data_IF_449985233154
#
_entry.id   IF_449985233154
#
_cell.length_a   1.000
_cell.length_b   1.000
_cell.length_c   1.000
_cell.angle_alpha   90.00
_cell.angle_beta   90.00
_cell.angle_gamma   90.00
#
_symmetry.space_group_name_H-M   'P 1'
#
loop_
_entity.id
_entity.type
_entity.pdbx_description
1 polymer ?
#
# COMPACT_ATOMS: atom_id res chain seq x y z
N UNK A 1 15.21 -1.08 -5.90
CA UNK A 1 14.85 0.74 -6.09
C UNK A 1 13.81 1.07 -6.49
N UNK A 2 12.80 0.05 -6.77
CA UNK A 2 11.53 0.35 -6.83
C UNK A 2 10.77 0.50 -5.79
N UNK A 3 10.92 -0.65 -4.53
CA UNK A 3 10.43 -0.56 -3.47
C UNK A 3 10.02 0.42 -2.39
N UNK A 4 11.66 1.36 -2.33
CA UNK A 4 12.04 2.52 -1.60
C UNK A 4 11.38 3.49 -2.17
N UNK A 5 10.64 3.37 -3.26
CA UNK A 5 9.69 4.60 -3.74
C UNK A 5 8.69 4.52 -3.40
N UNK A 6 7.55 3.77 -2.85
CA UNK A 6 6.89 3.63 -2.42
C UNK A 6 6.57 4.09 -1.20
N UNK A 7 7.84 3.98 -0.12
CA UNK A 7 7.91 5.18 0.88
C UNK A 7 8.39 6.75 0.88
N UNK A 8 8.10 7.47 1.97
CA UNK A 8 7.37 8.40 2.32
C UNK A 8 7.07 9.72 1.40
N UNK A 9 6.47 9.02 0.82
CA UNK A 9 5.72 9.46 -0.36
C UNK A 9 3.80 9.37 0.07
N UNK A 10 3.28 10.71 -0.56
CA UNK A 10 1.72 10.13 -0.17
C UNK A 10 1.40 9.98 -1.92
N UNK A 11 0.04 9.38 -1.84
CA UNK A 11 -0.22 8.41 -2.68
C UNK A 11 -1.30 8.41 -2.43
N UNK A 12 -2.10 8.49 -3.64
CA UNK A 12 -3.26 8.61 -4.41
C UNK A 12 -4.07 7.55 -4.60
N UNK A 13 -5.40 6.82 -3.89
CA UNK A 13 -5.50 5.41 -4.40
C UNK A 13 -6.76 5.14 -5.25
N UNK A 14 -6.45 4.28 -6.16
CA UNK A 14 -7.75 3.96 -7.24
C UNK A 14 -8.15 2.59 -7.19
N UNK A 15 -8.71 1.91 -7.47
CA UNK A 15 -8.85 0.72 -7.69
C UNK A 15 -8.85 0.62 -9.48
N UNK A 16 -8.35 -0.99 -10.26
CA UNK A 16 -8.29 -1.27 -10.97
C UNK A 16 -9.18 -2.43 -11.37
N UNK A 17 -10.29 -2.52 -12.29
CA UNK A 17 -10.48 -3.90 -12.80
C UNK A 17 -9.44 -4.63 -13.39
N UNK A 18 -9.73 -6.09 -13.96
CA UNK A 18 -8.26 -6.57 -14.46
C UNK A 18 -8.45 -5.99 -16.03
N UNK A 19 -6.61 -5.62 -16.17
CA UNK A 19 -5.97 -5.13 -16.91
C UNK A 19 -5.87 -5.96 -18.25
N UNK A 20 -6.89 -5.92 -19.65
CA UNK A 20 -7.12 -6.77 -20.23
C UNK A 20 -5.65 -6.48 -21.49
N UNK A 21 -4.81 -7.46 -21.88
CA UNK A 21 -3.36 -6.78 -22.93
C UNK A 21 -3.83 -8.00 -24.03
N UNK A 22 -4.92 -9.13 -24.05
CA UNK A 22 -4.83 -10.39 -24.78
C UNK A 22 -4.93 -9.96 -26.25
N UNK A 23 -5.23 -8.51 -26.75
CA UNK A 23 -4.61 -8.27 -27.87
C UNK A 23 -3.49 -7.88 -28.56
N UNK A 24 -2.60 -7.63 -27.54
CA UNK A 24 -1.04 -7.27 -28.28
C UNK A 24 0.07 -8.39 -27.67
N UNK A 25 -0.34 -8.83 -26.15
CA UNK A 25 0.92 -9.64 -25.51
C UNK A 25 0.05 -10.34 -24.60
N UNK A 26 0.87 -11.74 -24.54
CA UNK A 26 0.28 -12.91 -23.81
C UNK A 26 0.64 -12.59 -22.35
N UNK A 27 1.24 -11.75 -21.59
CA UNK A 27 1.63 -11.32 -20.26
C UNK A 27 2.03 -10.47 -20.22
N UNK A 28 2.11 -8.93 -19.18
CA UNK A 28 1.99 -8.04 -19.05
C UNK A 28 2.94 -8.10 -17.80
N UNK A 29 3.65 -8.68 -16.48
CA UNK A 29 3.94 -8.62 -15.57
C UNK A 29 5.71 -9.15 -15.85
N UNK A 30 5.60 -10.14 -16.65
CA UNK A 30 7.06 -10.80 -17.49
C UNK A 30 7.63 -10.03 -18.08
N UNK A 31 6.92 -9.33 -18.98
CA UNK A 31 7.12 -9.07 -20.60
C UNK A 31 7.93 -7.50 -20.72
N UNK A 32 8.95 -7.38 -20.44
CA UNK A 32 10.13 -5.91 -20.81
C UNK A 32 9.21 -5.41 -22.54
N UNK A 33 9.41 -6.37 -23.48
CA UNK A 33 8.80 -5.71 -24.16
C UNK A 33 7.29 -4.80 -24.25
N UNK A 34 6.16 -5.72 -23.74
CA UNK A 34 5.25 -5.04 -23.70
C UNK A 34 4.81 -4.07 -22.32
N UNK A 35 6.26 -3.74 -21.30
CA UNK A 35 5.93 -2.44 -20.90
C UNK A 35 6.55 -1.71 -22.06
N UNK A 36 7.85 -1.68 -22.37
CA UNK A 36 8.07 -0.52 -23.30
C UNK A 36 7.41 0.07 -24.25
N UNK A 37 6.79 -0.59 -24.94
CA UNK A 37 5.45 -0.65 -25.87
C UNK A 37 4.49 0.53 -24.83
N UNK A 38 3.64 -0.09 -23.86
CA UNK A 38 2.88 0.86 -23.24
C UNK A 38 3.55 1.97 -22.46
N UNK A 39 4.90 2.34 -22.15
CA UNK A 39 5.21 3.34 -21.70
C UNK A 39 5.59 4.29 -23.30
N UNK A 40 6.20 3.47 -24.33
CA UNK A 40 6.26 4.96 -25.15
C UNK A 40 4.80 5.35 -25.77
N UNK A 41 3.77 4.03 -25.53
CA UNK A 41 2.32 5.02 -26.30
C UNK A 41 2.04 6.09 -25.08
N UNK A 42 2.12 5.77 -23.72
CA UNK A 42 1.43 6.72 -22.81
C UNK A 42 2.74 8.26 -22.88
N UNK A 43 3.90 7.76 -23.64
CA UNK A 43 4.55 9.19 -23.70
C UNK A 43 4.91 9.84 -24.33
N UNK A 44 3.64 9.41 -25.79
CA UNK A 44 3.22 9.95 -27.46
C UNK A 44 2.07 10.57 -26.96
N UNK A 45 1.13 9.89 -25.96
CA UNK A 45 -0.67 10.20 -25.69
C UNK A 45 0.13 11.84 -25.07
N UNK A 46 1.10 11.86 -23.41
CA UNK A 46 1.58 12.96 -23.29
C UNK A 46 1.99 13.70 -23.65
N UNK A 47 3.11 13.52 -24.90
CA UNK A 47 3.60 15.03 -25.17
C UNK A 47 2.82 15.36 -26.67
N UNK A 48 1.71 14.40 -27.44
CA UNK A 48 0.44 14.55 -28.09
C UNK A 48 -0.22 15.78 -28.00
N UNK A 49 -0.68 16.76 -28.80
CA UNK A 49 -1.37 17.65 -29.08
C UNK A 49 -2.64 17.81 -27.68
N UNK A 50 -2.97 16.51 -27.47
CA UNK A 50 -4.60 16.02 -26.30
C UNK A 50 -4.39 16.38 -25.00
N UNK A 51 -2.64 16.19 -24.42
CA UNK A 51 -2.26 16.56 -23.06
C UNK A 51 -2.93 18.22 -22.77
N UNK A 52 -1.72 19.41 -23.50
CA UNK A 52 -2.45 20.50 -23.75
C UNK A 52 -3.61 21.08 -23.81
N UNK A 53 -4.90 20.32 -24.48
CA UNK A 53 -6.25 20.79 -24.80
C UNK A 53 -7.32 20.02 -23.36
N UNK A 54 -6.25 18.77 -22.66
CA UNK A 54 -7.32 19.09 -21.30
C UNK A 54 -6.87 19.73 -20.37
N UNK A 55 -5.74 20.37 -20.18
CA UNK A 55 -5.14 21.31 -19.69
C UNK A 55 -6.42 22.62 -19.17
N UNK A 56 -6.45 23.10 -20.46
CA UNK A 56 -7.88 24.01 -20.86
C UNK A 56 -8.99 24.12 -20.15
N UNK A 57 -9.33 22.68 -20.42
CA UNK A 57 -10.66 22.37 -19.70
C UNK A 57 -10.95 21.94 -18.49
N UNK A 58 -10.77 21.84 -17.33
CA UNK A 58 -10.85 21.45 -15.76
C UNK A 58 -10.96 22.50 -14.38
N UNK A 59 -11.60 22.75 -14.30
CA UNK A 59 -11.96 23.29 -13.02
C UNK A 59 -10.94 24.22 -12.42
N UNK A 60 -10.87 24.75 -11.22
CA UNK A 60 -10.95 26.32 -11.04
C UNK A 60 -8.88 26.47 -10.29
N UNK A 61 -8.41 27.75 -10.74
CA UNK A 61 -7.10 27.94 -11.19
C UNK A 61 -5.84 28.02 -10.51
N UNK A 62 -6.19 27.04 -9.47
CA UNK A 62 -4.82 26.79 -8.18
C UNK A 62 -4.06 25.86 -8.18
N UNK A 63 -4.82 24.60 -9.28
CA UNK A 63 -4.17 23.25 -9.52
C UNK A 63 -3.07 23.75 -11.18
N UNK A 64 -2.87 24.75 -12.32
CA UNK A 64 -2.97 24.74 -13.16
C UNK A 64 -1.27 25.32 -13.41
N UNK A 65 -1.03 25.81 -11.60
CA UNK A 65 0.40 26.06 -11.87
C UNK A 65 1.10 24.95 -11.55
N UNK A 66 0.55 23.48 -11.02
CA UNK A 66 1.39 22.45 -10.68
C UNK A 66 2.08 21.94 -12.37
N UNK A 67 1.14 22.03 -13.24
CA UNK A 67 1.68 21.63 -14.19
C UNK A 67 2.84 22.72 -15.41
N UNK A 68 1.92 23.64 -14.75
CA UNK A 68 2.96 24.85 -15.75
C UNK A 68 3.92 25.14 -15.61
N UNK A 69 4.72 24.35 -13.82
CA UNK A 69 6.14 24.55 -13.79
C UNK A 69 6.89 23.07 -14.06
N UNK A 70 6.12 21.91 -14.72
CA UNK A 70 6.59 20.76 -14.98
C UNK A 70 7.77 20.64 -15.81
N UNK A 71 7.68 21.73 -16.22
CA UNK A 71 8.96 21.62 -17.59
C UNK A 71 8.33 19.97 -19.05
N UNK A 72 9.06 20.25 -20.14
CA UNK A 72 8.76 19.09 -21.14
C UNK A 72 9.08 17.56 -19.99
N UNK A 73 8.47 16.92 -20.97
CA UNK A 73 8.56 15.44 -20.88
C UNK A 73 9.72 14.59 -21.38
N UNK A 74 10.92 14.55 -20.52
CA UNK A 74 12.11 13.74 -20.85
C UNK A 74 12.30 11.85 -20.66
N UNK A 75 11.29 11.33 -19.90
CA UNK A 75 11.24 10.18 -19.65
C UNK A 75 10.13 9.23 -19.27
N UNK A 76 9.96 8.02 -19.76
CA UNK A 76 8.20 7.30 -19.22
C UNK A 76 8.69 6.16 -19.27
N UNK A 77 8.96 5.21 -18.12
CA UNK A 77 9.35 3.98 -17.98
C UNK A 77 8.41 3.21 -17.15
N UNK A 78 8.49 1.98 -17.55
CA UNK A 78 7.41 1.22 -16.72
C UNK A 78 8.34 -0.27 -16.88
N UNK A 79 8.04 -0.64 -15.20
CA UNK A 79 9.19 -1.73 -14.61
C UNK A 79 8.30 -1.78 -13.92
N UNK A 80 8.71 -3.67 -13.93
CA UNK A 80 8.16 -4.55 -12.81
C UNK A 80 8.54 -4.24 -11.95
N UNK A 81 7.84 -4.86 -10.71
CA UNK A 81 8.05 -4.49 -9.08
C UNK A 81 8.36 -6.16 -8.67
N UNK A 82 9.29 -6.81 -8.29
CA UNK A 82 9.57 -8.11 -8.34
C UNK A 82 9.03 -8.56 -7.11
N UNK A 83 9.31 -7.81 -6.01
CA UNK A 83 8.60 -8.34 -4.64
C UNK A 83 7.80 -6.93 -4.11
N UNK A 84 7.39 -7.35 -3.20
CA UNK A 84 6.41 -6.03 -2.49
C UNK A 84 7.03 -6.39 -0.96
N UNK A 85 7.89 -7.18 -0.42
CA UNK A 85 8.65 -7.34 0.78
C UNK A 85 9.20 -6.26 1.08
N UNK A 86 9.43 -5.10 2.06
CA UNK A 86 9.98 -3.59 2.14
C UNK A 86 11.26 -4.43 3.02
N UNK A 87 11.18 -5.43 3.56
CA UNK A 87 12.30 -6.11 4.60
C UNK A 87 13.32 -6.16 3.73
N UNK A 88 13.61 -6.54 2.45
CA UNK A 88 14.65 -7.11 1.46
C UNK A 88 15.53 -5.78 1.84
N UNK A 89 14.83 -4.56 1.94
CA UNK A 89 15.76 -3.35 1.99
C UNK A 89 17.02 -3.53 2.58
N UNK A 90 17.38 -4.17 3.33
CA UNK A 90 18.64 -4.47 4.42
C UNK A 90 19.17 -5.38 3.84
N UNK A 91 19.17 -6.42 2.89
CA UNK A 91 19.79 -7.77 2.91
C UNK A 91 20.89 -7.09 1.40
N UNK A 92 20.41 -6.53 0.88
CA UNK A 92 21.15 -6.48 -0.79
C UNK A 92 22.19 -5.62 -0.74
N UNK A 93 22.41 -4.88 0.21
CA UNK A 93 23.75 -4.28 0.18
C UNK A 93 25.24 -4.69 1.01
N UNK A 94 24.95 -6.35 1.24
CA UNK A 94 25.98 -6.84 2.55
C UNK A 94 27.13 -7.94 0.95
N UNK A 95 28.15 -6.88 0.30
CA UNK A 95 28.94 -7.60 -0.55
C UNK A 95 29.79 -7.93 0.39
N UNK A 96 30.04 -9.29 1.24
CA UNK A 96 31.31 -9.10 1.95
C UNK A 96 31.39 -11.17 2.93
N UNK A 97 31.20 -11.88 2.05
CA UNK A 97 32.08 -13.30 2.80
C UNK A 97 32.54 -13.61 1.16
N UNK A 98 33.93 -13.07 0.67
CA UNK A 98 34.57 -13.95 -0.24
C UNK A 98 35.99 -14.29 0.75
N UNK A 99 35.74 -15.74 0.71
CA UNK A 99 37.00 -16.85 0.62
C UNK A 99 37.57 -16.96 1.98
N UNK A 100 38.47 -18.50 2.22
CA UNK A 100 39.32 -18.26 2.88
C UNK A 100 39.22 -19.98 2.60
N UNK A 101 40.24 -20.43 1.72
CA UNK A 101 40.75 -21.79 1.31
C UNK A 101 41.38 -23.11 1.60
N UNK A 102 40.84 -24.52 1.66
CA UNK A 102 41.55 -25.34 2.05
C UNK A 102 41.31 -26.75 1.29
N UNK A 103 42.45 -26.40 -0.28
CA UNK A 103 42.48 -28.02 -0.32
C UNK A 103 42.17 -29.47 -0.14
N UNK A 104 42.23 -30.40 -1.11
CA UNK A 104 41.62 -31.09 -1.99
C UNK A 104 42.07 -32.80 -1.71
N UNK A 105 41.70 -33.66 -2.86
CA UNK A 105 40.34 -34.51 -2.87
C UNK A 105 40.36 -36.00 -2.71
N UNK A 106 39.15 -36.36 -2.56
CA UNK A 106 39.25 -37.84 -2.71
C UNK A 106 37.59 -38.57 -3.91
N UNK A 107 37.92 -39.11 -4.46
CA UNK A 107 36.66 -39.44 -5.74
C UNK A 107 35.75 -40.40 -4.79
N UNK A 108 34.54 -40.37 -5.33
CA UNK A 108 33.71 -41.46 -5.96
C UNK A 108 32.71 -40.59 -6.27
N UNK A 109 31.56 -41.22 -7.34
CA UNK A 109 30.46 -41.69 -7.91
C UNK A 109 29.76 -40.25 -8.27
N UNK A 110 29.86 -40.07 -9.51
CA UNK A 110 28.70 -39.73 -10.61
C UNK A 110 26.99 -40.08 -10.08
N UNK A 111 26.29 -39.10 -10.04
CA UNK A 111 24.78 -39.16 -10.19
C UNK A 111 24.81 -37.38 -10.67
N UNK A 112 24.18 -37.95 -11.70
CA UNK A 112 23.84 -37.12 -12.85
C UNK A 112 22.89 -35.92 -12.42
N UNK A 113 23.08 -35.13 -11.61
CA UNK A 113 22.38 -33.93 -10.91
C UNK A 113 21.97 -33.17 -11.75
N UNK A 114 20.55 -33.65 -13.19
CA UNK A 114 19.86 -32.70 -13.86
C UNK A 114 19.91 -31.05 -13.38
N UNK A 115 20.23 -30.20 -13.99
CA UNK A 115 20.17 -28.68 -13.29
C UNK A 115 18.93 -28.27 -12.84
N UNK A 116 18.64 -27.25 -11.60
CA UNK A 116 17.71 -27.37 -11.35
C UNK A 116 16.35 -26.45 -12.43
N UNK A 117 15.34 -26.86 -13.22
CA UNK A 117 14.58 -26.24 -14.13
C UNK A 117 14.55 -25.18 -13.32
N UNK A 118 14.93 -23.62 -13.73
CA UNK A 118 14.77 -22.53 -13.42
C UNK A 118 12.86 -22.67 -14.46
N UNK A 119 12.01 -22.42 -13.26
CA UNK A 119 10.40 -22.32 -13.55
C UNK A 119 10.44 -20.82 -13.05
N UNK A 120 10.20 -20.12 -14.28
CA UNK A 120 9.74 -18.56 -13.77
C UNK A 120 8.33 -18.59 -13.52
N UNK A 121 8.63 -18.90 -11.94
CA UNK A 121 7.26 -18.64 -11.41
C UNK A 121 7.82 -16.90 -10.60
N UNK A 122 8.74 -16.00 -10.82
CA UNK A 122 8.92 -14.46 -10.59
C UNK A 122 7.36 -13.67 -10.78
N UNK A 123 6.44 -14.15 -9.94
CA UNK A 123 4.97 -13.54 -9.83
C UNK A 123 5.26 -12.42 -9.03
N UNK A 124 5.62 -11.18 -9.99
CA UNK A 124 5.99 -9.95 -9.35
C UNK A 124 4.75 -9.21 -8.64
N UNK A 125 5.63 -8.66 -8.19
CA UNK A 125 4.32 -7.61 -6.87
C UNK A 125 3.46 -6.61 -7.22
N UNK A 126 3.63 -5.98 -8.63
CA UNK A 126 3.29 -5.02 -9.45
C UNK A 126 4.00 -4.35 -10.82
N UNK A 127 3.72 -3.29 -10.72
CA UNK A 127 4.21 -1.88 -11.93
C UNK A 127 4.50 -1.30 -11.55
N UNK A 128 5.96 -0.38 -11.78
CA UNK A 128 6.14 1.03 -11.18
C UNK A 128 5.98 1.78 -12.84
N UNK A 129 5.42 3.03 -12.71
CA UNK A 129 5.27 4.10 -14.14
C UNK A 129 5.74 5.43 -13.31
N UNK A 130 7.31 5.43 -13.98
CA UNK A 130 8.23 6.95 -13.76
C UNK A 130 8.07 7.59 -15.22
N UNK A 131 7.42 8.82 -14.61
CA UNK A 131 7.31 9.90 -15.21
C UNK A 131 8.36 10.97 -15.39
N UNK A 132 9.90 11.07 -15.61
CA UNK A 132 10.51 12.40 -15.60
C UNK A 132 10.52 13.51 -16.57
N UNK A 133 10.11 14.52 -16.03
CA UNK A 133 9.81 15.82 -16.55
C UNK A 133 11.13 16.70 -16.12
N UNK A 134 11.34 17.68 -16.65
CA UNK A 134 12.71 18.47 -16.61
C UNK A 134 12.87 19.03 -15.42
N UNK A 135 11.89 19.25 -14.59
CA UNK A 135 11.71 20.14 -12.86
C UNK A 135 11.10 18.81 -11.96
N UNK A 136 10.20 17.87 -12.36
CA UNK A 136 9.63 17.01 -11.87
C UNK A 136 9.65 15.61 -12.01
N UNK A 137 9.72 14.49 -10.99
CA UNK A 137 9.36 13.24 -11.24
C UNK A 137 8.26 12.84 -10.71
N UNK A 138 7.36 12.28 -11.45
CA UNK A 138 5.79 11.96 -11.08
C UNK A 138 5.98 9.78 -10.78
N UNK A 139 5.70 9.26 -10.21
CA UNK A 139 5.12 8.32 -9.69
C UNK A 139 3.88 7.81 -10.41
N UNK A 140 3.83 6.65 -10.58
CA UNK A 140 2.27 5.37 -10.66
C UNK A 140 2.93 4.12 -9.91
N UNK A 141 2.22 3.81 -9.25
CA UNK A 141 2.51 1.97 -9.04
C UNK A 141 0.92 1.37 -9.19
N UNK A 142 0.96 -0.44 -9.96
CA UNK A 142 -0.09 -0.94 -9.86
C UNK A 142 0.04 -2.06 -9.15
N UNK A 143 -0.38 -2.33 -8.38
CA UNK A 143 0.05 -3.68 -7.32
C UNK A 143 -0.82 -4.99 -7.45
N UNK A 144 -0.12 -6.21 -6.59
CA UNK A 144 -1.21 -7.19 -6.75
C UNK A 144 0.01 -7.82 -5.74
N UNK A 145 -1.01 -8.50 -4.81
CA UNK A 145 -0.56 -9.21 -3.67
C UNK A 145 0.48 -10.52 -3.96
N UNK A 146 0.59 -11.34 -5.50
CA UNK A 146 0.75 -12.35 -5.95
C UNK A 146 1.85 -12.78 -5.32
N UNK A 147 2.94 -11.51 -4.70
CA UNK A 147 4.54 -11.89 -4.31
C UNK A 147 4.45 -11.96 -3.27
N UNK A 148 3.60 -12.04 -2.37
CA UNK A 148 3.46 -11.92 -0.90
C UNK A 148 3.09 -13.52 0.11
N UNK A 149 2.55 -14.13 -0.70
CA UNK A 149 1.94 -15.78 -0.98
C UNK A 149 2.89 -16.26 -1.08
N UNK A 150 4.52 -16.11 -1.71
CA UNK A 150 5.44 -17.25 -1.76
C UNK A 150 5.89 -17.97 -0.47
N UNK A 151 5.40 -18.02 0.99
CA UNK A 151 6.36 -18.28 2.40
C UNK A 151 5.28 -18.81 3.16
N UNK A 152 4.17 -18.95 2.44
CA UNK A 152 2.77 -19.99 3.48
C UNK A 152 2.00 -20.50 2.57
N UNK A 153 2.28 -21.88 2.02
CA UNK A 153 0.94 -23.04 1.65
C UNK A 153 1.34 -24.02 1.26
N UNK A 154 1.60 -25.21 1.74
CA UNK A 154 1.76 -26.55 1.03
C UNK A 154 0.91 -27.09 0.27
N UNK A 155 0.72 -27.22 -0.64
CA UNK A 155 -0.58 -27.84 -1.66
C UNK A 155 -1.45 -28.40 -1.40
N UNK A 156 -2.05 -27.16 -2.35
CA UNK A 156 -3.60 -27.56 -2.81
C UNK A 156 -3.61 -27.89 -4.46
N UNK A 157 -3.95 -28.75 -4.62
CA UNK A 157 -3.98 -29.47 -5.99
C UNK A 157 -4.87 -28.63 -7.08
N UNK A 158 -4.57 -28.30 -8.12
CA UNK A 158 -5.85 -28.03 -8.97
C UNK A 158 -7.21 -28.14 -9.23
N UNK A 159 -7.82 -27.86 -8.89
CA UNK A 159 -9.34 -28.51 -8.90
C UNK A 159 -9.91 -28.00 -10.19
N UNK A 160 -10.61 -28.90 -11.07
CA UNK A 160 -10.63 -28.71 -12.37
C UNK A 160 -11.28 -27.72 -12.73
N UNK A 161 -11.08 -27.40 -13.79
CA UNK A 161 -11.71 -25.94 -14.94
C UNK A 161 -13.46 -26.12 -15.26
N UNK A 162 -14.14 -26.16 -15.00
CA UNK A 162 -15.41 -26.15 -15.89
C UNK A 162 -14.98 -25.18 -17.30
N UNK A 163 -16.03 -25.97 -18.25
CA UNK A 163 -15.63 -25.47 -19.35
C UNK A 163 -16.36 -23.81 -19.99
N UNK A 164 -15.48 -22.86 -19.59
CA UNK A 164 -16.02 -22.10 -20.43
C UNK A 164 -15.27 -20.71 -20.46
N UNK A 165 -14.44 -20.87 -20.13
CA UNK A 165 -12.80 -19.62 -20.53
C UNK A 165 -12.35 -18.97 -21.64
N UNK A 166 -13.21 -18.68 -22.39
CA UNK A 166 -12.49 -17.83 -23.42
C UNK A 166 -11.17 -17.43 -22.90
N UNK A 167 -9.90 -17.38 -23.50
CA UNK A 167 -8.74 -17.33 -22.91
C UNK A 167 -8.71 -15.62 -23.09
N UNK A 168 -8.98 -14.96 -22.10
CA UNK A 168 -9.09 -13.11 -21.99
C UNK A 168 -7.72 -13.13 -21.18
N UNK A 169 -6.37 -12.78 -21.77
CA UNK A 169 -4.96 -12.38 -20.97
C UNK A 169 -5.85 -11.52 -20.39
N UNK A 170 -5.75 -11.82 -19.37
CA UNK A 170 -5.74 -10.54 -18.30
C UNK A 170 -5.36 -10.38 -16.94
N UNK A 171 -4.48 -9.24 -16.54
CA UNK A 171 -3.46 -9.54 -15.33
C UNK A 171 -4.53 -8.70 -14.47
N UNK A 172 -4.36 -9.12 -13.20
CA UNK A 172 -4.99 -8.55 -12.03
C UNK A 172 -3.58 -7.74 -10.98
N UNK A 173 -4.50 -6.24 -11.39
CA UNK A 173 -3.65 -5.18 -10.25
C UNK A 173 -4.74 -4.03 -9.89
N UNK A 174 -5.22 -5.07 -8.78
CA UNK A 174 -6.45 -4.45 -8.34
C UNK A 174 -6.05 -2.89 -7.33
N UNK A 175 -5.12 -2.44 -7.14
CA UNK A 175 -4.33 -1.59 -6.49
C UNK A 175 -3.77 -0.53 -7.43
N UNK A 176 -3.90 0.91 -7.51
CA UNK A 176 -3.38 2.14 -8.06
C UNK A 176 -3.29 3.27 -7.62
N UNK A 177 -1.58 3.32 -7.30
CA UNK A 177 -1.33 4.43 -6.49
C UNK A 177 -0.88 5.52 -7.47
N UNK A 178 -1.14 6.94 -7.26
CA UNK A 178 -0.71 7.57 -7.97
C UNK A 178 -0.31 9.52 -7.13
N UNK A 179 1.08 9.68 -7.72
CA UNK A 179 1.63 10.91 -7.14
C UNK A 179 1.69 11.79 -8.45
N UNK A 180 0.44 11.59 -9.22
CA UNK A 180 0.34 12.99 -10.09
C UNK A 180 -1.09 14.03 -9.70
N UNK A 181 -0.20 15.26 -10.48
CA UNK A 181 -1.61 16.13 -10.55
C UNK A 181 -3.13 15.72 -11.37
N UNK A 182 -3.77 16.59 -11.07
CA UNK A 182 -5.18 16.32 -11.19
C UNK A 182 -5.06 15.85 -12.52
N UNK A 183 -4.75 16.71 -13.96
CA UNK A 183 -4.92 16.39 -15.02
C UNK A 183 -3.91 15.55 -15.59
N UNK A 184 -2.99 15.35 -15.36
CA UNK A 184 -1.78 13.85 -15.37
C UNK A 184 -2.96 13.26 -15.11
N UNK A 185 -3.27 12.85 -13.66
CA UNK A 185 -3.57 11.83 -13.41
C UNK A 185 -4.66 11.40 -14.33
N UNK A 186 -5.64 12.09 -14.73
CA UNK A 186 -7.27 11.80 -15.56
C UNK A 186 -6.81 11.26 -17.10
N UNK A 187 -5.50 12.04 -17.49
CA UNK A 187 -4.74 11.34 -18.47
C UNK A 187 -4.25 10.00 -18.49
N UNK A 188 -3.79 10.21 -17.45
CA UNK A 188 -3.19 7.92 -17.06
C UNK A 188 -4.60 7.65 -17.27
N UNK A 189 -5.18 7.69 -16.55
CA UNK A 189 -6.60 6.98 -15.68
C UNK A 189 -6.86 6.53 -17.27
N UNK A 190 -7.43 7.92 -18.48
CA UNK A 190 -8.10 7.50 -19.37
C UNK A 190 -7.49 6.82 -20.47
N UNK A 191 -5.96 6.75 -19.99
CA UNK A 191 -5.05 6.03 -20.85
C UNK A 191 -5.08 4.37 -20.65
N UNK A 192 -5.25 4.41 -19.01
CA UNK A 192 -5.22 2.67 -18.53
C UNK A 192 -6.41 2.22 -19.32
N UNK A 193 -7.98 3.25 -19.24
CA UNK A 193 -9.41 2.59 -19.54
C UNK A 193 -9.24 2.43 -20.95
N UNK A 194 -8.68 3.19 -21.96
CA UNK A 194 -8.71 2.92 -23.03
C UNK A 194 -7.54 1.99 -23.78
N UNK A 195 -6.69 1.77 -23.08
CA UNK A 195 -5.52 0.37 -23.63
C UNK A 195 -5.31 -0.80 -22.98
N UNK A 196 -6.17 -1.25 -21.88
CA UNK A 196 -6.85 -2.17 -21.17
C UNK A 196 -8.24 -2.71 -20.88
N UNK A 197 -8.99 -1.58 -21.30
CA UNK A 197 -10.47 -2.12 -21.47
C UNK A 197 -10.31 -2.29 -19.93
N UNK A 198 -10.17 -1.13 -19.02
CA UNK A 198 -10.38 -1.38 -17.58
C UNK A 198 -10.61 -0.19 -17.09
N UNK A 199 -11.60 -0.50 -15.59
CA UNK A 199 -12.26 0.27 -14.99
C UNK A 199 -11.28 1.23 -13.93
N UNK A 200 -11.20 2.29 -13.83
CA UNK A 200 -10.52 3.06 -12.97
C UNK A 200 -11.39 3.61 -11.83
N UNK A 201 -12.07 3.57 -10.47
CA UNK A 201 -12.59 4.19 -9.31
C UNK A 201 -11.95 4.44 -8.50
N UNK A 202 -11.87 5.91 -7.57
CA UNK A 202 -11.28 6.35 -6.27
C UNK A 202 -11.23 5.38 -5.03
N UNK A 203 -10.70 4.87 -4.51
CA UNK A 203 -10.49 3.94 -3.70
C UNK A 203 -10.78 4.46 -2.19
N UNK A 204 -11.94 4.98 -2.16
CA UNK A 204 -12.56 4.89 -0.74
C UNK A 204 -12.42 3.60 0.55
N UNK A 205 -12.00 4.10 1.41
CA UNK A 205 -11.84 3.27 2.54
C UNK A 205 -12.99 3.51 4.05
N UNK A 206 -13.42 2.57 4.19
CA UNK A 206 -14.50 2.63 5.35
C UNK A 206 -13.82 2.70 6.52
N UNK A 207 -14.60 3.79 7.54
CA UNK A 207 -13.68 3.97 9.29
C UNK A 207 -13.33 2.84 9.71
N UNK A 208 -14.57 1.52 9.61
CA UNK A 208 -13.71 0.43 10.47
C UNK A 208 -12.71 -0.43 9.35
N UNK A 209 -12.24 -0.29 8.58
CA UNK A 209 -11.09 -0.58 7.72
C UNK A 209 -9.96 0.41 8.46
N UNK A 210 -10.16 1.63 8.77
CA UNK A 210 -8.88 2.77 8.59
C UNK A 210 -8.78 2.39 10.21
N UNK A 211 -9.57 1.94 11.26
CA UNK A 211 -9.18 1.01 12.44
C UNK A 211 -8.97 0.23 12.18
N UNK A 212 -8.96 -0.66 12.11
CA UNK A 212 -8.49 -2.12 11.64
C UNK A 212 -7.09 -2.14 11.39
N UNK A 213 -6.79 -1.17 10.61
CA UNK A 213 -5.66 -0.95 9.66
C UNK A 213 -4.17 -0.60 11.05
N UNK A 214 -4.57 0.57 12.06
CA UNK A 214 -3.57 0.86 13.06
C UNK A 214 -3.97 -0.13 14.03
N UNK A 215 -4.66 -1.18 14.50
CA UNK A 215 -4.47 -2.01 15.21
C UNK A 215 -3.77 -2.88 15.07
N UNK A 216 -3.85 -3.10 13.22
CA UNK A 216 -2.89 -4.19 12.72
C UNK A 216 -1.68 -3.61 12.49
N UNK A 217 -1.28 -2.71 12.81
CA UNK A 217 -0.29 -1.72 12.13
C UNK A 217 0.41 -2.17 13.93
N UNK A 218 -0.09 -1.46 14.99
CA UNK A 218 0.12 -1.31 16.70
C UNK A 218 0.42 -2.87 16.31
N UNK A 219 -0.18 -3.98 16.03
CA UNK A 219 -0.27 -5.37 16.80
C UNK A 219 1.52 -6.00 15.77
N UNK A 220 1.30 -6.04 14.69
CA UNK A 220 2.97 -6.43 13.96
C UNK A 220 4.20 -5.62 14.90
N UNK A 221 4.16 -4.11 14.82
CA UNK A 221 5.20 -3.33 16.20
C UNK A 221 5.24 -4.10 17.36
N UNK A 222 4.21 -4.90 17.80
CA UNK A 222 4.50 -5.18 19.35
C UNK A 222 4.67 -6.78 19.29
N UNK A 223 4.04 -8.04 18.37
CA UNK A 223 4.15 -9.07 17.98
C UNK A 223 5.85 -9.49 17.65
N UNK A 224 6.63 -8.77 16.82
CA UNK A 224 7.61 -8.42 16.32
C UNK A 224 9.27 -8.06 17.43
N UNK A 225 8.14 -6.95 18.18
CA UNK A 225 8.79 -6.54 19.36
C UNK A 225 9.54 -7.02 20.53
N UNK A 226 10.70 -7.53 20.19
CA UNK A 226 11.12 -8.36 21.45
C UNK A 226 11.18 -7.53 22.84
N UNK A 227 10.33 -8.63 24.08
CA UNK A 227 9.84 -7.69 24.92
C UNK A 227 11.25 -7.25 25.65
N UNK A 228 10.82 -6.06 26.15
CA UNK A 228 11.34 -5.13 26.77
C UNK A 228 12.64 -4.09 26.08
N UNK A 229 12.91 -4.18 24.43
CA UNK A 229 13.71 -3.73 24.09
C UNK A 229 13.42 -2.47 23.28
N UNK A 230 12.21 -2.64 22.50
CA UNK A 230 11.42 -1.61 21.50
C UNK A 230 9.99 -0.92 22.44
N UNK A 231 9.67 0.41 22.28
CA UNK A 231 8.29 1.22 23.03
C UNK A 231 7.82 0.95 21.25
N UNK A 232 6.88 0.69 20.77
CA UNK A 232 5.95 1.01 19.93
C UNK A 232 6.09 2.62 19.46
N UNK A 233 5.21 3.33 20.42
CA UNK A 233 5.14 4.71 21.00
C UNK A 233 6.59 5.64 19.67
N UNK A 234 7.67 4.84 20.37
CA UNK A 234 8.81 5.33 19.28
C UNK A 234 8.28 5.33 18.02
N UNK A 235 7.89 4.57 17.09
CA UNK A 235 7.79 4.61 15.93
C UNK A 235 6.31 5.65 15.55
N UNK A 236 5.79 5.03 16.66
CA UNK A 236 4.36 5.92 15.93
C UNK A 236 4.21 7.86 16.19
N UNK A 237 5.45 7.78 17.21
CA UNK A 237 5.52 9.21 17.35
C UNK A 237 4.03 9.91 18.47
N UNK A 238 3.62 10.58 17.68
CA UNK A 238 1.99 11.28 18.17
C UNK A 238 1.04 10.64 17.24
N UNK A 239 -0.37 10.31 17.65
CA UNK A 239 -1.25 9.84 16.59
C UNK A 239 -2.50 10.86 16.93
N UNK A 240 -3.40 10.75 15.32
CA UNK A 240 -4.11 11.98 14.84
C UNK A 240 -5.23 11.19 14.46
N UNK A 241 -6.18 11.27 15.19
CA UNK A 241 -7.33 11.21 14.05
C UNK A 241 -8.48 12.47 13.68
N UNK A 242 -8.45 12.23 12.70
CA UNK A 242 -9.54 12.94 11.33
C UNK A 242 -11.30 12.54 11.73
N UNK A 243 -12.19 12.98 12.54
CA UNK A 243 -13.99 12.42 12.42
C UNK A 243 -14.37 13.58 11.67
N UNK A 244 -15.45 12.93 10.85
CA UNK A 244 -16.20 13.73 10.07
C UNK A 244 -17.24 13.27 10.59
N UNK A 245 -18.16 14.39 10.24
CA UNK A 245 -19.75 14.18 10.53
C UNK A 245 -20.34 14.72 9.33
N UNK A 246 -21.48 13.96 8.78
CA UNK A 246 -22.21 14.24 8.01
C UNK A 246 -23.43 15.25 8.36
N UNK A 247 -23.38 15.91 6.92
CA UNK A 247 -24.04 17.23 7.33
C UNK A 247 -25.40 17.25 7.60
N UNK A 248 -26.50 16.28 7.41
CA UNK A 248 -27.63 15.53 8.43
C UNK A 248 -27.76 15.91 9.80
N UNK A 249 -25.88 15.57 10.38
CA UNK A 249 -25.78 15.61 11.73
C UNK A 249 -25.44 16.66 12.30
N UNK A 250 -24.59 17.42 11.77
CA UNK A 250 -23.81 18.77 12.07
C UNK A 250 -23.25 19.17 10.89
N UNK A 251 -24.68 20.41 10.56
CA UNK A 251 -24.16 21.28 9.13
C UNK A 251 -23.10 21.85 9.19
N UNK A 252 -22.94 22.47 10.78
CA UNK A 252 -21.92 23.72 10.72
C UNK A 252 -20.54 22.99 11.25
N UNK A 253 -20.24 21.76 11.31
CA UNK A 253 -19.32 20.99 11.95
C UNK A 253 -18.74 19.50 11.07
N UNK A 254 -18.15 20.46 10.17
CA UNK A 254 -17.43 18.71 8.91
C UNK A 254 -16.95 17.78 9.49
N UNK A 255 -15.70 18.43 10.52
CA UNK A 255 -14.67 17.53 10.66
C UNK A 255 -13.95 17.75 12.56
N UNK A 256 -13.67 16.73 13.04
CA UNK A 256 -12.89 16.84 14.18
C UNK A 256 -11.46 16.37 14.48
N UNK A 257 -10.59 17.20 14.97
CA UNK A 257 -9.15 16.56 14.72
C UNK A 257 -9.10 16.40 16.52
N UNK A 258 -8.64 14.53 16.65
CA UNK A 258 -8.13 14.45 18.24
C UNK A 258 -6.82 14.10 17.58
N UNK A 259 -5.78 14.66 18.55
CA UNK A 259 -4.34 14.49 18.47
C UNK A 259 -3.96 14.16 20.26
N UNK A 260 -3.57 12.91 19.61
CA UNK A 260 -2.72 11.96 21.02
C UNK A 260 -1.30 12.07 21.30
N UNK A 261 -1.18 12.86 22.11
CA UNK A 261 0.28 13.15 22.31
C UNK A 261 1.31 11.92 22.49
N UNK A 262 2.24 11.75 21.98
CA UNK A 262 3.59 10.57 22.55
C UNK A 262 3.36 10.29 24.03
N UNK A 263 3.80 11.26 24.79
CA UNK A 263 3.61 10.76 26.17
C UNK A 263 2.08 10.29 26.80
N UNK A 264 1.42 10.50 26.05
CA UNK A 264 -0.15 10.12 26.53
C UNK A 264 -0.49 8.36 26.05
N UNK A 265 -0.22 8.37 24.60
CA UNK A 265 0.03 7.05 23.77
C UNK A 265 0.56 5.68 24.39
N UNK A 266 1.81 5.91 25.63
CA UNK A 266 2.25 4.85 26.29
C UNK A 266 0.83 4.21 27.21
N UNK A 267 0.30 5.29 28.11
CA UNK A 267 -0.79 4.82 28.70
C UNK A 267 -1.61 4.06 27.92
N UNK A 268 -2.67 4.29 26.83
CA UNK A 268 -3.39 3.75 25.70
C UNK A 268 -2.62 2.57 25.40
N UNK A 269 -1.15 2.18 25.13
CA UNK A 269 -0.59 0.69 24.63
C UNK A 269 -0.65 -0.08 25.62
N UNK A 270 -0.42 0.29 26.90
CA UNK A 270 0.10 -0.25 28.20
C UNK A 270 -1.25 -1.06 29.04
N UNK A 271 -2.39 0.00 29.19
CA UNK A 271 -2.92 -0.66 29.75
C UNK A 271 -4.03 -1.85 29.46
N UNK A 272 -2.92 -2.86 28.71
CA UNK A 272 -3.60 -4.33 28.16
C UNK A 272 -3.27 -5.19 29.60
N UNK A 273 -3.38 -4.69 30.73
CA UNK A 273 -3.58 -5.52 31.70
C UNK A 273 -4.23 -4.98 33.24
N UNK A 274 -5.61 -5.39 33.21
CA UNK A 274 -6.21 -5.78 34.28
C UNK A 274 -7.55 -6.69 34.15
N UNK A 275 -7.11 -7.72 33.44
CA UNK A 275 -8.29 -8.95 33.73
C UNK A 275 -8.18 -10.08 32.27
N UNK A 276 -8.00 -10.78 32.74
CA UNK A 276 -8.48 -12.26 31.39
C UNK A 276 -8.89 -12.19 29.99
N UNK A 277 -7.63 -12.16 29.45
CA UNK A 277 -7.19 -13.15 28.05
C UNK A 277 -8.01 -12.27 26.94
N UNK A 278 -9.03 -11.47 27.10
CA UNK A 278 -8.89 -10.72 25.63
C UNK A 278 -7.48 -9.68 25.35
N UNK A 279 -6.97 -9.48 24.54
CA UNK A 279 -6.71 -8.28 23.46
C UNK A 279 -7.29 -7.06 23.66
N UNK A 280 -6.62 -6.04 24.70
CA UNK A 280 -7.31 -4.84 24.85
C UNK A 280 -6.99 -3.99 23.61
N UNK A 281 -8.11 -4.47 22.74
CA UNK A 281 -7.51 -3.35 20.99
C UNK A 281 -7.56 -1.85 21.78
N UNK A 282 -6.54 -1.21 21.01
CA UNK A 282 -6.10 0.29 21.78
C UNK A 282 -7.45 1.16 21.23
N UNK A 283 -7.99 0.64 19.83
CA UNK A 283 -9.23 2.15 19.72
C UNK A 283 -10.20 1.56 20.39
N UNK A 284 -10.49 0.58 21.34
CA UNK A 284 -11.45 0.12 22.07
C UNK A 284 -11.39 0.94 23.50
N UNK A 285 -10.34 0.86 24.11
CA UNK A 285 -9.55 2.10 25.01
C UNK A 285 -10.27 3.19 25.06
N UNK A 286 -9.38 3.27 23.60
CA UNK A 286 -9.71 4.99 23.29
C UNK A 286 -11.02 5.65 23.20
N UNK A 287 -11.64 4.62 22.40
CA UNK A 287 -13.24 4.49 22.53
C UNK A 287 -13.95 4.78 23.67
N UNK A 288 -13.56 4.10 24.69
CA UNK A 288 -14.01 4.28 26.11
C UNK A 288 -13.60 5.44 26.47
N UNK A 289 -12.50 6.29 26.21
CA UNK A 289 -11.81 7.49 27.00
C UNK A 289 -12.62 8.45 26.33
N UNK A 290 -13.08 8.57 25.30
CA UNK A 290 -13.68 9.22 24.39
C UNK A 290 -15.24 9.92 24.96
N UNK A 291 -15.81 8.19 25.14
CA UNK A 291 -17.40 8.30 25.70
C UNK A 291 -17.07 8.60 27.42
N UNK A 292 -16.24 8.17 28.25
CA UNK A 292 -16.10 8.68 29.92
C UNK A 292 -15.93 10.44 29.67
N UNK A 293 -14.84 10.80 28.85
CA UNK A 293 -14.16 12.23 29.11
C UNK A 293 -15.00 13.49 28.24
N UNK A 294 -15.22 12.61 27.22
CA UNK A 294 -16.41 13.86 25.84
C UNK A 294 -17.65 13.76 25.64
N UNK A 295 -18.25 12.64 26.50
CA UNK A 295 -19.46 12.33 26.25
C UNK A 295 -19.60 11.89 24.31
N UNK A 296 -18.68 11.46 24.08
CA UNK A 296 -18.61 10.90 22.42
C UNK A 296 -18.70 9.69 22.29
N UNK A 297 -19.72 8.91 22.27
CA UNK A 297 -20.14 7.36 21.78
C UNK A 297 -19.73 7.17 20.20
N UNK A 298 -18.85 6.69 20.32
CA UNK A 298 -18.01 6.04 18.97
C UNK A 298 -17.45 4.85 18.32
N UNK A 299 -17.47 4.31 17.58
CA UNK A 299 -16.76 2.64 17.53
C UNK A 299 -15.81 3.12 16.70
N UNK A 300 -14.58 2.99 17.02
CA UNK A 300 -13.63 3.06 16.49
C UNK A 300 -13.02 1.89 15.79
N UNK A 301 -12.94 0.32 16.24
CA UNK A 301 -12.56 -0.25 15.97
C UNK A 301 -13.98 -1.43 15.44
N UNK A 302 -14.86 -1.00 14.80
CA UNK A 302 -15.96 -1.27 14.17
C UNK A 302 -16.71 -3.01 14.44
N UNK A 303 -16.09 -3.46 15.93
CA UNK A 303 -16.46 -4.31 16.18
C UNK A 303 -18.57 -4.34 16.51
N UNK A 304 -18.42 -3.45 16.70
CA UNK A 304 -20.15 -3.52 17.18
C UNK A 304 -21.06 -3.51 15.76
N UNK A 305 -20.06 -4.07 14.69
CA UNK A 305 -21.13 -4.41 13.13
C UNK A 305 -21.61 -5.76 13.25
N UNK A 306 -21.20 -7.01 14.47
CA UNK A 306 -21.45 -7.88 14.38
C UNK A 306 -22.14 -8.66 15.78
N UNK A 307 -22.44 -7.48 16.60
CA UNK A 307 -22.88 -8.48 17.88
C UNK A 307 -24.28 -8.25 18.24
N UNK A 308 -25.39 -6.77 17.55
CA UNK A 308 -26.52 -6.22 18.20
C UNK A 308 -27.26 -6.22 16.86
N UNK A 309 -28.44 -6.12 17.09
CA UNK A 309 -29.42 -5.27 16.29
C UNK A 309 -29.16 -4.30 16.01
N UNK A 310 -28.57 -3.65 14.34
CA UNK A 310 -28.51 -2.77 13.87
C UNK A 310 -29.12 -1.49 14.37
N UNK A 311 -29.10 -0.74 14.95
CA UNK A 311 -30.02 0.66 15.58
C UNK A 311 -29.50 1.63 14.00
N UNK A 312 -30.30 1.11 12.75
CA UNK A 312 -30.24 2.35 11.36
C UNK A 312 -30.04 3.83 12.06
N UNK A 313 -29.10 4.46 12.29
CA UNK A 313 -29.05 5.92 13.31
C UNK A 313 -27.82 5.68 14.30
N UNK A 314 -27.25 5.25 14.20
CA UNK A 314 -26.18 5.12 15.02
C UNK A 314 -24.49 5.96 14.79
N UNK A 315 -24.29 5.31 13.78
CA UNK A 315 -23.16 5.53 12.85
C UNK A 315 -23.17 7.39 12.02
N UNK A 316 -23.41 8.22 13.50
CA UNK A 316 -23.33 9.74 12.77
C UNK A 316 -22.11 10.20 12.28
N UNK A 317 -20.91 9.87 13.01
CA UNK A 317 -19.57 9.99 12.87
C UNK A 317 -18.57 8.82 12.63
N UNK A 318 -18.10 9.46 11.78
CA UNK A 318 -17.10 8.54 10.93
C UNK A 318 -15.16 8.90 10.66
N UNK A 319 -14.46 7.64 11.19
CA UNK A 319 -13.02 8.18 11.15
C UNK A 319 -13.02 8.25 9.35
N UNK A 320 -11.83 9.50 9.38
CA UNK A 320 -12.07 9.60 8.03
C UNK A 320 -10.72 9.46 7.67
N UNK A 321 -9.20 9.63 8.56
CA UNK A 321 -8.60 9.60 8.77
C UNK A 321 -7.90 9.23 10.04
N UNK A 322 -6.20 8.27 9.87
CA UNK A 322 -5.29 7.94 11.09
C UNK A 322 -3.85 8.69 10.24
N UNK A 323 -3.53 9.46 11.00
CA UNK A 323 -1.89 9.50 11.00
C UNK A 323 -1.14 9.39 11.98
N UNK A 324 0.23 8.86 12.07
CA UNK A 324 1.18 8.72 13.00
C UNK A 324 2.29 8.47 12.53
N UNK A 325 3.56 8.90 13.24
CA UNK A 325 5.35 8.66 12.98
C UNK A 325 5.20 7.89 12.30
N UNK A 326 4.65 6.32 11.83
CA UNK A 326 4.60 4.94 10.84
C UNK A 326 3.81 5.36 9.87
N UNK A 327 3.30 5.95 9.13
CA UNK A 327 1.84 6.16 8.22
C UNK A 327 0.51 6.95 8.21
N UNK A 328 0.20 7.48 7.22
CA UNK A 328 -0.81 8.16 6.96
C UNK A 328 -1.86 7.56 6.40
N UNK A 329 -2.92 7.36 6.83
CA UNK A 329 -4.32 6.80 5.46
C UNK A 329 -5.51 7.25 5.90
N UNK A 330 -6.24 7.76 4.79
CA UNK A 330 -7.18 8.62 4.87
C UNK A 330 -8.34 8.37 3.87
N UNK A 331 -9.71 7.27 4.60
CA UNK A 331 -10.57 7.58 3.84
C UNK A 331 -11.21 8.16 2.25
N UNK A 332 -10.82 9.28 2.05
CA UNK A 332 -10.73 9.29 0.81
C UNK A 332 -9.83 8.75 -0.33
N UNK A 333 -9.15 7.79 0.00
CA UNK A 333 -8.33 7.27 -1.02
C UNK A 333 -6.84 7.79 -0.89
N UNK A 334 -6.11 8.03 0.44
CA UNK A 334 -4.69 9.17 0.88
C UNK A 334 -4.18 7.87 1.39
N UNK A 335 -2.69 7.59 0.98
CA UNK A 335 -1.93 6.64 1.72
C UNK A 335 -0.46 7.47 1.64
N UNK A 336 0.29 6.98 2.88
CA UNK A 336 1.64 7.85 3.39
C UNK A 336 2.25 6.24 4.34
N UNK A 337 3.36 6.14 3.53
CA UNK A 337 3.86 4.85 4.63
C UNK A 337 4.91 5.42 4.39
N UNK A 338 6.06 5.58 6.02
CA UNK A 338 6.85 6.70 6.30
C UNK A 338 7.93 4.95 7.24
N UNK A 339 9.01 5.49 6.57
CA UNK A 339 10.05 4.50 6.92
C UNK A 339 11.34 5.05 6.67
N UNK A 340 12.25 4.59 7.43
CA UNK A 340 13.86 5.34 7.11
C UNK A 340 14.48 4.17 5.75
N UNK A 341 15.09 5.21 4.70
CA UNK A 341 15.45 4.23 3.53
C UNK A 341 16.76 4.16 4.09
N UNK A 342 17.52 2.89 3.76
CA UNK A 342 18.84 2.52 4.44
C UNK A 342 19.78 3.28 4.23
N UNK A 343 20.41 3.61 5.03
CA UNK A 343 21.29 4.85 5.02
C UNK A 343 22.69 4.01 5.67
N UNK A 344 23.71 3.17 5.08
CA UNK A 344 24.69 3.09 5.92
C UNK A 344 25.71 3.72 5.23
N UNK A 345 26.08 5.19 6.18
CA UNK A 345 27.68 5.93 5.42
C UNK A 345 28.64 6.28 6.75
N UNK A 346 27.65 6.27 7.74
CA UNK A 346 28.67 6.39 8.97
C UNK A 346 28.29 4.72 9.60
N UNK A 347 29.53 3.84 9.87
CA UNK A 347 29.84 2.72 10.33
C UNK A 347 29.46 2.68 12.17
N UNK A 348 28.03 3.13 12.51
CA UNK A 348 27.92 2.17 13.60
C UNK A 348 26.48 2.77 13.28
N UNK A 349 25.75 1.84 12.79
CA UNK A 349 24.45 1.71 12.83
C UNK A 349 24.24 0.77 14.50
N UNK A 350 23.97 1.39 15.19
CA UNK A 350 23.40 1.41 16.83
C UNK A 350 22.00 0.40 16.38
N UNK A 351 22.86 -1.00 17.00
CA UNK A 351 21.41 -1.97 16.52
C UNK A 351 20.27 -2.24 16.92
N UNK A 352 19.86 -0.90 17.98
CA UNK A 352 18.46 -0.82 17.96
C UNK A 352 18.09 0.11 17.26
N UNK A 353 18.81 0.91 16.25
CA UNK A 353 18.36 1.80 14.97
C UNK A 353 17.71 1.00 13.84
N UNK A 354 18.54 0.01 13.95
CA UNK A 354 18.48 -0.97 12.41
C UNK A 354 17.32 -1.70 12.84
N UNK A 355 16.98 -2.10 13.90
CA UNK A 355 15.86 -3.18 14.32
C UNK A 355 14.64 -2.35 14.50
N UNK A 356 14.62 -0.97 14.85
CA UNK A 356 13.44 -0.23 14.71
C UNK A 356 13.15 0.00 13.15
N UNK A 357 13.85 0.72 12.09
CA UNK A 357 14.12 0.38 10.83
C UNK A 357 13.32 -0.68 9.94
N UNK A 358 13.84 -2.08 10.55
CA UNK A 358 12.89 -3.32 10.39
C UNK A 358 11.85 -3.66 10.44
N UNK A 359 11.07 -3.70 11.59
CA UNK A 359 9.97 -3.30 12.37
C UNK A 359 8.98 -2.32 11.97
N UNK A 360 9.10 -1.04 11.49
CA UNK A 360 8.84 -0.40 10.76
C UNK A 360 8.40 -0.65 8.90
N UNK A 361 9.27 -1.34 8.80
CA UNK A 361 9.35 -1.77 6.99
C UNK A 361 8.65 -2.85 7.21
N UNK A 362 8.35 -3.82 8.26
CA UNK A 362 7.40 -4.89 8.49
C UNK A 362 6.12 -4.25 8.52
N UNK A 363 6.06 -3.54 9.32
CA UNK A 363 4.73 -3.08 9.32
C UNK A 363 3.99 -2.42 8.40
N UNK A 364 4.84 -1.93 7.48
CA UNK A 364 3.93 -0.81 6.10
C UNK A 364 4.08 -1.98 5.27
N UNK A 365 4.80 -2.92 5.23
CA UNK A 365 4.43 -4.06 3.76
C UNK A 365 2.97 -5.00 4.80
N UNK A 366 2.42 -5.37 6.07
CA UNK A 366 1.21 -5.68 6.41
C UNK A 366 0.76 -4.84 6.25
N UNK A 367 0.63 -3.22 6.25
CA UNK A 367 -0.67 -2.40 6.22
C UNK A 367 -0.56 -2.65 4.25
N UNK A 368 0.19 -2.36 3.86
CA UNK A 368 -0.07 -2.40 2.29
C UNK A 368 -0.80 -3.31 1.83
N UNK A 369 -0.31 -4.69 2.28
CA UNK A 369 -0.96 -5.98 1.73
C UNK A 369 -2.42 -5.76 2.09
N UNK A 370 -2.41 -5.12 3.66
CA UNK A 370 -4.18 -5.55 3.65
C UNK A 370 -4.70 -4.06 2.53
N UNK A 371 -4.17 -3.35 2.55
CA UNK A 371 -4.88 -2.14 1.78
C UNK A 371 -4.97 -2.97 0.00
N UNK A 372 -4.24 -3.83 -0.44
CA UNK A 372 -4.37 -4.26 -1.85
C UNK A 372 -5.35 -5.52 -1.54
N UNK A 373 -5.38 -6.50 -0.53
CA UNK A 373 -6.73 -7.20 -0.29
C UNK A 373 -8.00 -6.56 -0.30
N UNK A 374 -8.30 -5.43 0.67
CA UNK A 374 -9.41 -4.76 0.41
C UNK A 374 -9.57 -4.21 -0.77
N UNK A 375 -8.69 -3.68 -1.82
CA UNK A 375 -8.97 -3.59 -3.09
C UNK A 375 -9.37 -4.53 -4.13
N UNK A 376 -9.41 -5.88 -3.55
CA UNK A 376 -9.64 -6.67 -4.08
C UNK A 376 -11.52 -7.25 -3.66
N UNK A 377 -11.42 -7.17 -2.13
CA UNK A 377 -12.95 -7.69 -1.51
C UNK A 377 -13.75 -7.21 -1.73
N UNK A 378 -14.20 -6.34 -2.46
CA UNK A 378 -15.05 -5.16 -2.35
C UNK A 378 -15.99 -4.77 -3.79
N UNK A 379 -15.41 -5.89 -4.62
CA UNK A 379 -16.12 -6.41 -5.85
C UNK A 379 -17.16 -6.91 -5.82
N UNK A 380 -17.28 -7.82 -4.76
CA UNK A 380 -18.10 -8.70 -3.76
C UNK A 380 -19.81 -7.89 -3.29
N UNK A 381 -19.33 -6.76 -2.89
CA UNK A 381 -19.80 -6.00 -1.74
C UNK A 381 -21.15 -5.13 -2.62
N UNK A 382 -20.76 -5.16 -3.97
CA UNK A 382 -21.90 -3.96 -4.68
C UNK A 382 -22.70 -5.02 -5.64
N UNK A 383 -23.56 -6.21 -5.07
CA UNK A 383 -24.34 -7.30 -5.60
C UNK A 383 -25.52 -7.56 -4.73
N UNK A 384 -25.52 -6.39 -3.93
CA UNK A 384 -27.12 -6.67 -3.03
C UNK A 384 -27.14 -5.90 -2.56
N UNK A 385 -27.86 -4.88 -3.73
CA UNK A 385 -28.55 -3.79 -3.40
C UNK A 385 -30.50 -4.12 -4.75
#
# INVERSE_FOLDING_TARGET
MAQTSLLNTTWALHRLSPLHHGKEFDTLLDNPVALRTYATRLRDQLTGASFLSAVQSSGPATEDDALSRTGALQSCTWEPILNLSLSEIEDENNPGNGSQPSSPPRPRVRTQRLPPSLSPSHQGGGILVTLEYENTTYKAALLTLSSLTSQLEPTAKPRARTRSQTQTHATRLPLLLTRFPAPLRQTFISFLSATFDTYCSPFRLPSHFIGTALTTYINTLTSEGEPGTLNPVDILKELHLTLSFPASVAPDLRSLNITIPRESLSGFLRAEGNGAGSESDVLSILSAYLEEHLAMKFDLSGAGAGAGPFVKGQEHVRLAKIACGGFLLGGEGRLKLVAAPSASENGESDGAAGRKNHLTLRACEVLLSDVVRRAVVSENDDQET
#
